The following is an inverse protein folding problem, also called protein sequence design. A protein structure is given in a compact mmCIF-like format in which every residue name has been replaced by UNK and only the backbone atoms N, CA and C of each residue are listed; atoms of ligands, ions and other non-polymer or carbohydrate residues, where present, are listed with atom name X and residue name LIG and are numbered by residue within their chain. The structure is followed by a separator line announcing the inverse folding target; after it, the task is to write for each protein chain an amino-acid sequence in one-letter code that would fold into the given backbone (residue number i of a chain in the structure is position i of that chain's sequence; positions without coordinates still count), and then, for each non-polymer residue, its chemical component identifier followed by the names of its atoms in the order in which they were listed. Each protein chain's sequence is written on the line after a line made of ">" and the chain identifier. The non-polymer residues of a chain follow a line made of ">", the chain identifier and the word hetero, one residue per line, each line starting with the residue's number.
data_IF_992111278181
#
_entry.id   IF_992111278181
#
_cell.length_a   1.000
_cell.length_b   1.000
_cell.length_c   1.000
_cell.angle_alpha   90.00
_cell.angle_beta   90.00
_cell.angle_gamma   90.00
#
_symmetry.space_group_name_H-M   'P 1'
#
loop_
_entity.id
_entity.type
_entity.pdbx_description
1 polymer ?
#
# COMPACT_ATOMS: atom_id res chain seq x y z
N UNK A 1 21.17 15.33 5.98
CA UNK A 1 22.25 14.04 5.67
C UNK A 1 21.55 12.88 6.38
N UNK A 2 21.77 13.04 7.94
CA UNK A 2 21.38 12.13 8.97
C UNK A 2 19.84 11.59 8.92
N UNK A 3 18.74 12.39 8.84
CA UNK A 3 17.53 11.83 8.23
C UNK A 3 17.25 10.62 7.50
N UNK A 4 17.85 11.05 6.02
CA UNK A 4 18.09 10.91 4.93
C UNK A 4 18.54 9.44 5.32
N UNK A 5 19.92 9.30 5.77
CA UNK A 5 20.15 7.82 5.97
C UNK A 5 19.43 6.95 6.98
N UNK A 6 18.99 7.58 8.04
CA UNK A 6 17.77 6.68 8.75
C UNK A 6 16.82 6.57 7.83
N UNK A 7 16.41 6.85 7.59
CA UNK A 7 15.46 6.52 6.28
C UNK A 7 15.38 5.64 5.30
N UNK A 8 16.28 5.61 4.87
CA UNK A 8 17.58 4.60 3.54
C UNK A 8 17.73 3.35 4.39
N UNK A 9 18.20 3.64 5.06
CA UNK A 9 18.47 2.05 6.61
C UNK A 9 17.07 1.50 6.49
N UNK A 10 15.53 2.49 6.70
CA UNK A 10 14.38 1.74 7.76
C UNK A 10 13.85 1.31 6.14
N UNK A 11 14.16 1.52 4.88
CA UNK A 11 13.77 1.24 3.79
C UNK A 11 14.18 0.29 3.49
N UNK A 12 15.36 0.22 3.14
CA UNK A 12 16.50 -0.91 2.84
C UNK A 12 15.84 -2.37 3.88
N UNK A 13 16.12 -2.18 5.38
CA UNK A 13 15.79 -3.10 5.98
C UNK A 13 14.20 -4.12 5.73
N UNK A 14 13.15 -2.93 5.31
CA UNK A 14 11.51 -3.20 5.09
C UNK A 14 11.63 -4.02 3.92
N UNK A 15 12.46 -3.32 2.45
CA UNK A 15 12.37 -4.21 1.37
C UNK A 15 13.34 -5.42 1.51
N UNK A 16 14.38 -5.73 2.30
CA UNK A 16 14.64 -7.35 2.77
C UNK A 16 13.84 -8.05 3.58
N UNK A 17 12.56 -7.42 4.13
CA UNK A 17 11.84 -8.36 4.90
C UNK A 17 10.83 -8.70 3.82
N UNK A 18 10.49 -7.35 2.61
CA UNK A 18 9.32 -7.65 1.96
C UNK A 18 9.67 -8.87 0.90
N UNK A 19 10.45 -8.62 0.90
CA UNK A 19 11.52 -9.78 0.06
C UNK A 19 11.64 -11.50 0.41
N UNK A 20 11.73 -11.17 1.46
CA UNK A 20 11.99 -12.92 2.24
C UNK A 20 10.14 -13.31 2.00
N UNK A 21 9.48 -12.04 2.17
CA UNK A 21 7.94 -12.62 2.42
C UNK A 21 7.55 -13.08 1.28
N UNK A 22 8.06 -12.42 0.11
CA UNK A 22 7.86 -12.89 -1.60
C UNK A 22 8.24 -14.23 -1.60
N UNK A 23 9.54 -14.57 -1.30
CA UNK A 23 10.15 -15.67 -0.98
C UNK A 23 9.14 -17.17 -0.37
N UNK A 24 8.95 -16.56 0.80
CA UNK A 24 7.83 -17.45 1.31
C UNK A 24 6.71 -17.75 0.70
N UNK A 25 6.14 -17.04 0.05
CA UNK A 25 4.82 -16.80 -0.86
C UNK A 25 5.11 -18.14 -1.95
N UNK A 26 6.14 -18.16 -3.01
CA UNK A 26 6.45 -19.10 -3.69
C UNK A 26 7.02 -20.39 -3.32
N UNK A 27 7.08 -20.67 -1.82
CA UNK A 27 7.67 -21.75 -1.33
C UNK A 27 6.53 -22.83 -1.18
N UNK A 28 5.17 -22.67 -1.12
CA UNK A 28 3.90 -23.96 -0.97
C UNK A 28 3.08 -23.31 -2.13
N UNK A 29 2.47 -24.40 -2.55
CA UNK A 29 1.37 -24.47 -3.62
C UNK A 29 -0.33 -23.45 -2.93
N UNK A 30 -0.30 -24.05 -1.82
CA UNK A 30 -1.46 -23.42 -0.97
C UNK A 30 -1.47 -22.03 -0.71
N UNK A 31 -0.43 -21.40 -0.84
CA UNK A 31 -0.35 -19.66 -0.71
C UNK A 31 -0.33 -19.45 -2.26
N UNK A 32 -0.18 -20.21 -3.58
CA UNK A 32 -0.46 -19.44 -4.73
C UNK A 32 -2.27 -19.56 -5.36
N UNK A 33 -2.75 -20.34 -4.32
CA UNK A 33 -4.41 -21.31 -4.92
C UNK A 33 -5.16 -20.59 -3.76
N UNK A 34 -4.71 -19.50 -3.26
CA UNK A 34 -5.46 -19.10 -2.23
C UNK A 34 -5.46 -17.71 -2.33
N UNK A 35 -6.65 -17.13 -2.51
CA UNK A 35 -7.10 -15.46 -3.13
C UNK A 35 -6.74 -14.38 -2.11
N UNK A 36 -6.18 -14.62 -0.71
CA UNK A 36 -5.84 -14.03 0.31
C UNK A 36 -4.05 -13.42 0.16
N UNK A 37 -3.75 -14.88 -0.18
CA UNK A 37 -2.27 -14.54 -0.10
C UNK A 37 -2.14 -14.16 -1.51
N UNK A 38 -3.15 -14.58 -2.37
CA UNK A 38 -2.10 -13.80 -3.78
C UNK A 38 -2.53 -11.76 -3.83
N UNK A 39 -3.51 -11.67 -3.00
CA UNK A 39 -3.89 -10.24 -2.95
C UNK A 39 -2.54 -9.81 -1.68
N UNK A 40 -2.17 -10.25 -0.89
CA UNK A 40 -1.30 -10.14 -0.04
C UNK A 40 0.22 -9.61 -0.87
N UNK A 41 0.56 -10.70 -1.61
CA UNK A 41 1.46 -11.08 -2.48
C UNK A 41 1.71 -9.63 -3.56
N UNK A 42 0.25 -9.46 -4.03
CA UNK A 42 0.08 -8.05 -5.02
C UNK A 42 0.68 -6.90 -4.57
N UNK A 43 -0.14 -6.53 -2.92
CA UNK A 43 0.47 -5.77 -1.55
C UNK A 43 2.06 -5.43 -1.70
N UNK A 44 2.23 -6.87 -1.19
CA UNK A 44 4.02 -7.10 -1.45
C UNK A 44 4.77 -6.28 -2.31
N UNK A 45 4.48 -6.70 -3.84
CA UNK A 45 5.13 -6.44 -5.10
C UNK A 45 5.07 -4.85 -5.41
N UNK A 46 3.77 -4.29 -4.84
CA UNK A 46 3.55 -2.98 -4.98
C UNK A 46 4.50 -2.03 -4.02
N UNK A 47 4.42 -2.39 -2.65
CA UNK A 47 4.60 -1.39 -1.73
C UNK A 47 6.64 -1.91 -1.94
N UNK A 48 7.13 -2.92 -2.57
CA UNK A 48 8.18 -2.90 -2.80
C UNK A 48 8.65 -2.05 -3.94
N UNK A 49 8.06 -2.04 -4.68
CA UNK A 49 8.57 -1.38 -6.19
C UNK A 49 8.28 0.30 -5.67
N UNK A 50 6.75 0.54 -4.53
CA UNK A 50 6.77 2.03 -4.19
C UNK A 50 8.28 2.67 -3.55
N UNK A 51 8.32 1.90 -2.64
CA UNK A 51 9.29 2.10 -1.57
C UNK A 51 10.84 2.35 -2.18
N UNK A 52 11.13 0.93 -3.22
CA UNK A 52 12.28 1.49 -4.28
C UNK A 52 12.49 2.63 -5.41
N UNK A 53 11.40 3.18 -6.03
CA UNK A 53 11.22 3.98 -6.98
C UNK A 53 11.12 5.52 -5.72
N UNK A 54 10.64 5.51 -4.76
CA UNK A 54 10.56 6.93 -4.05
C UNK A 54 11.87 7.11 -2.95
N UNK A 55 12.61 5.84 -2.55
CA UNK A 55 13.59 6.14 -2.06
C UNK A 55 15.36 6.35 -3.30
N UNK A 56 15.04 5.91 -4.22
CA UNK A 56 15.86 6.04 -5.63
C UNK A 56 15.15 7.77 -5.83
N UNK A 57 14.31 8.22 -6.11
CA UNK A 57 13.95 9.84 -6.19
C UNK A 57 13.89 10.81 -5.44
N UNK A 58 14.08 9.84 -3.94
CA UNK A 58 14.95 10.87 -3.17
C UNK A 58 15.79 11.46 -2.97
N UNK A 59 16.88 10.02 -2.97
CA UNK A 59 18.34 10.42 -3.25
C UNK A 59 18.73 11.46 -4.85
N UNK A 60 18.06 10.94 -5.59
CA UNK A 60 18.05 11.77 -6.66
C UNK A 60 18.33 13.08 -6.73
N UNK A 61 17.56 13.72 -5.82
CA UNK A 61 16.45 14.65 -5.29
C UNK A 61 17.35 15.53 -4.44
N UNK A 62 18.09 14.83 -3.86
CA UNK A 62 18.96 15.09 -2.41
C UNK A 62 20.23 15.42 -3.29
N UNK A 63 20.57 14.53 -4.12
CA UNK A 63 21.52 14.80 -4.85
C UNK A 63 21.65 15.94 -5.81
N UNK A 64 20.62 16.74 -6.03
CA UNK A 64 20.15 17.64 -7.39
C UNK A 64 20.39 17.11 -8.55
N UNK A 65 20.29 15.68 -8.75
CA UNK A 65 20.05 15.27 -10.18
C UNK A 65 18.93 15.36 -10.63
N UNK A 66 19.10 15.51 -12.41
CA UNK A 66 18.56 15.96 -13.50
C UNK A 66 17.78 14.74 -13.86
N UNK A 67 16.15 14.31 -14.05
CA UNK A 67 16.38 13.42 -15.01
C UNK A 67 15.56 13.65 -16.10
N UNK A 68 15.42 13.13 -17.35
CA UNK A 68 14.88 13.18 -18.74
C UNK A 68 13.06 12.93 -18.34
N UNK A 69 13.05 14.06 -18.95
CA UNK A 69 11.10 14.00 -18.87
C UNK A 69 10.21 12.80 -18.81
N UNK A 70 10.94 12.30 -20.26
CA UNK A 70 10.44 10.67 -20.56
C UNK A 70 10.18 9.46 -19.50
N UNK A 71 11.34 9.69 -18.74
CA UNK A 71 11.58 8.62 -17.16
C UNK A 71 11.00 9.54 -16.29
N UNK A 72 10.65 10.56 -16.37
CA UNK A 72 9.99 11.01 -15.06
C UNK A 72 8.68 10.31 -15.15
N UNK A 73 7.87 10.66 -16.58
CA UNK A 73 6.53 10.02 -16.78
C UNK A 73 6.60 8.80 -16.53
N UNK A 74 7.41 8.29 -16.97
CA UNK A 74 7.30 6.51 -16.77
C UNK A 74 7.27 6.32 -15.29
N UNK A 75 8.28 6.83 -14.08
CA UNK A 75 7.88 7.25 -13.12
C UNK A 75 6.71 7.65 -12.30
N UNK A 76 6.42 8.50 -12.25
CA UNK A 76 4.85 9.22 -12.39
C UNK A 76 4.17 7.99 -12.18
N UNK A 77 3.56 7.39 -13.68
CA UNK A 77 3.18 6.80 -14.02
C UNK A 77 2.78 5.26 -12.85
N UNK A 78 4.03 5.21 -12.69
CA UNK A 78 4.20 4.00 -11.75
C UNK A 78 3.77 4.13 -10.25
N UNK A 79 4.14 5.00 -9.45
CA UNK A 79 3.87 6.10 -8.34
C UNK A 79 2.53 6.27 -8.13
N UNK A 80 2.04 6.54 -8.72
CA UNK A 80 0.40 7.36 -8.74
C UNK A 80 -0.22 5.96 -8.50
N UNK A 81 0.07 4.65 -9.95
CA UNK A 81 -0.99 3.56 -9.67
C UNK A 81 -0.45 3.52 -7.86
N UNK A 82 0.44 2.76 -7.63
CA UNK A 82 0.87 2.20 -6.19
C UNK A 82 0.56 2.76 -5.31
N UNK A 83 0.62 4.41 -5.25
CA UNK A 83 0.01 4.94 -4.54
C UNK A 83 -1.87 4.74 -3.97
N UNK A 84 -2.31 4.23 -4.98
CA UNK A 84 -4.11 3.57 -4.79
C UNK A 84 -4.23 2.47 -4.54
N UNK A 85 -3.13 1.43 -5.49
CA UNK A 85 -2.85 -0.02 -5.76
C UNK A 85 -3.32 -1.28 -4.24
N UNK A 86 -2.34 -0.33 -3.17
CA UNK A 86 -1.82 -0.80 -2.10
C UNK A 86 -3.42 -0.80 -0.89
N UNK A 87 -4.22 0.38 -0.52
CA UNK A 87 -5.23 1.13 0.02
C UNK A 87 -6.51 -0.07 -0.65
N UNK A 88 -6.45 -0.01 -1.64
CA UNK A 88 -7.95 -0.67 -2.99
C UNK A 88 -7.83 -2.34 -2.37
N UNK A 89 -6.37 -2.89 -2.95
CA UNK A 89 -6.32 -3.95 -2.41
C UNK A 89 -6.34 -4.30 -0.84
N UNK A 90 -6.05 -3.44 0.20
CA UNK A 90 -6.34 -3.76 1.53
C UNK A 90 -7.62 -3.73 1.62
N UNK A 91 -8.92 -2.75 1.20
CA UNK A 91 -10.10 -2.93 1.15
C UNK A 91 -10.32 -4.23 0.60
N UNK A 92 -9.96 -4.59 -0.73
CA UNK A 92 -10.42 -5.83 -0.89
C UNK A 92 -9.95 -7.59 0.05
N UNK A 93 -9.04 -7.09 0.48
CA UNK A 93 -8.42 -8.53 1.35
C UNK A 93 -9.86 -8.12 3.17
N UNK A 94 -10.19 -6.83 3.32
CA UNK A 94 -11.60 -6.95 4.26
C UNK A 94 -12.29 -7.40 3.76
N UNK A 95 -12.97 -6.76 2.33
CA UNK A 95 -13.94 -7.92 1.85
C UNK A 95 -13.78 -9.51 1.71
N UNK A 96 -12.48 -9.87 1.26
CA UNK A 96 -12.52 -11.06 1.45
C UNK A 96 -12.81 -12.25 2.68
N UNK A 97 -12.27 -11.31 3.56
CA UNK A 97 -12.71 -11.48 4.99
C UNK A 97 -13.97 -12.08 5.66
N UNK A 98 -14.65 -10.80 5.19
CA UNK A 98 -16.19 -10.42 5.24
C UNK A 98 -17.09 -11.51 4.62
N UNK A 99 -16.73 -12.08 3.40
CA UNK A 99 -17.43 -12.91 2.76
C UNK A 99 -16.80 -14.65 3.73
N UNK A 100 -15.62 -14.74 3.93
CA UNK A 100 -15.49 -15.83 4.59
C UNK A 100 -15.75 -16.02 5.44
N UNK A 101 -16.39 -15.59 6.74
CA UNK A 101 -17.21 -15.18 8.16
C UNK A 101 -18.59 -15.21 7.58
N UNK A 102 -18.32 -14.20 7.23
CA UNK A 102 -20.45 -14.21 7.18
C UNK A 102 -21.16 -14.83 5.88
N UNK A 103 -20.17 -15.70 4.97
CA UNK A 103 -21.09 -16.15 4.03
C UNK A 103 -20.11 -17.16 3.46
N UNK A 104 -19.79 -18.37 4.38
CA UNK A 104 -18.68 -19.14 4.13
C UNK A 104 -19.47 -19.97 3.35
N UNK A 105 -20.65 -20.44 2.73
CA UNK A 105 -21.17 -21.09 1.90
C UNK A 105 -21.05 -21.03 0.47
N UNK A 106 -20.47 -19.43 0.31
CA UNK A 106 -20.38 -18.80 -1.17
C UNK A 106 -19.23 -18.32 -1.07
N UNK A 107 -18.14 -18.75 -0.12
CA UNK A 107 -16.59 -18.40 -0.34
C UNK A 107 -15.88 -19.31 -1.14
N UNK A 108 -16.41 -20.24 -1.52
CA UNK A 108 -15.38 -21.27 -2.06
C UNK A 108 -15.97 -20.51 -3.71
N UNK A 109 -16.91 -20.43 -3.91
CA UNK A 109 -16.95 -20.19 -5.65
C UNK A 109 -16.55 -18.30 -5.51
N UNK A 110 -16.66 -17.46 -4.98
CA UNK A 110 -16.06 -16.14 -4.83
C UNK A 110 -14.73 -15.98 -4.72
N UNK A 111 -14.27 -16.03 -4.28
CA UNK A 111 -12.47 -16.66 -3.71
C UNK A 111 -12.03 -17.67 -4.38
N UNK A 112 -12.37 -18.43 -5.58
CA UNK A 112 -11.72 -18.93 -6.90
C UNK A 112 -10.53 -18.24 -6.94
N UNK A 113 -9.53 -18.93 -7.69
CA UNK A 113 -8.20 -18.38 -8.76
C UNK A 113 -8.26 -17.45 -9.18
N UNK A 114 -9.71 -17.80 -10.38
CA UNK A 114 -10.08 -17.23 -11.59
C UNK A 114 -10.70 -16.13 -10.82
N UNK A 115 -11.59 -16.15 -9.74
CA UNK A 115 -12.09 -14.65 -9.37
C UNK A 115 -11.09 -13.40 -9.13
N UNK A 116 -9.90 -14.53 -8.47
CA UNK A 116 -8.84 -13.65 -8.04
C UNK A 116 -8.19 -12.77 -8.70
N UNK A 117 -7.68 -13.42 -9.84
CA UNK A 117 -7.29 -12.43 -11.05
C UNK A 117 -8.33 -11.44 -12.05
N UNK A 118 -9.85 -11.64 -11.67
CA UNK A 118 -10.35 -10.88 -12.35
C UNK A 118 -10.32 -9.56 -11.05
N UNK A 119 -10.31 -10.00 -9.93
CA UNK A 119 -10.37 -9.04 -8.64
C UNK A 119 -8.80 -7.99 -8.74
N UNK A 120 -8.03 -8.74 -9.07
CA UNK A 120 -6.68 -8.30 -9.18
C UNK A 120 -6.86 -7.05 -10.65
N UNK A 121 -7.44 -7.49 -11.55
CA UNK A 121 -7.90 -6.74 -12.75
C UNK A 121 -8.59 -5.38 -12.40
N UNK A 122 -9.86 -5.10 -11.44
CA UNK A 122 -10.41 -4.27 -11.04
C UNK A 122 -9.55 -3.94 -9.84
N UNK A 123 -8.84 -4.52 -9.33
CA UNK A 123 -8.20 -3.38 -8.33
C UNK A 123 -6.83 -2.37 -8.93
N UNK A 124 -6.19 -3.03 -10.14
CA UNK A 124 -5.37 -2.05 -11.21
C UNK A 124 -6.11 -0.91 -12.05
N UNK A 125 -7.02 -2.11 -12.37
CA UNK A 125 -8.40 -0.83 -13.29
C UNK A 125 -8.78 0.96 -12.06
N UNK A 126 -9.32 -0.02 -11.26
CA UNK A 126 -9.57 1.63 -10.64
C UNK A 126 -8.79 2.29 -9.79
N UNK A 127 -7.43 1.95 -9.38
CA UNK A 127 -5.99 2.53 -9.00
C UNK A 127 -5.69 3.26 -10.20
N UNK A 128 -5.72 3.09 -11.34
CA UNK A 128 -5.33 3.78 -12.47
C UNK A 128 -6.54 4.98 -12.98
N UNK A 129 -7.26 4.63 -12.40
CA UNK A 129 -8.56 5.97 -13.14
C UNK A 129 -7.62 7.13 -12.39
N UNK A 130 -7.00 7.69 -11.42
CA UNK A 130 -6.55 8.80 -11.06
C UNK A 130 -5.54 9.52 -11.66
N UNK A 131 -4.64 8.31 -12.19
CA UNK A 131 -3.55 8.67 -13.17
C UNK A 131 -3.91 9.21 -14.66
N UNK A 132 -4.73 8.06 -15.02
CA UNK A 132 -4.97 8.77 -16.30
C UNK A 132 -5.82 9.89 -16.54
N UNK A 133 -6.48 10.32 -14.90
CA UNK A 133 -7.29 11.73 -15.38
C UNK A 133 -6.50 12.51 -15.12
N UNK A 134 -4.92 12.81 -14.27
CA UNK A 134 -4.04 13.96 -14.58
C UNK A 134 -2.90 13.39 -15.55
N UNK A 135 -2.82 12.42 -15.91
CA UNK A 135 -1.93 11.92 -16.99
C UNK A 135 -2.75 13.08 -18.12
N UNK A 136 -4.04 12.95 -18.66
CA UNK A 136 -4.95 13.43 -19.30
C UNK A 136 -5.02 14.70 -19.04
N UNK A 137 -4.95 15.63 -18.22
CA UNK A 137 -4.55 16.95 -18.36
C UNK A 137 -2.87 17.35 -18.51
N UNK A 138 -2.03 16.78 -18.10
CA UNK A 138 -0.85 17.24 -18.39
C UNK A 138 -0.53 17.34 -20.15
N UNK A 139 -0.87 15.82 -20.55
CA UNK A 139 -1.00 16.03 -22.23
C UNK A 139 -1.41 17.03 -22.73
N UNK A 140 -2.70 17.53 -22.75
CA UNK A 140 -3.79 18.47 -22.57
C UNK A 140 -3.14 19.90 -22.55
N UNK A 141 -2.34 20.12 -21.62
CA UNK A 141 -1.26 21.38 -21.36
C UNK A 141 -0.02 21.46 -21.52
N UNK A 142 0.48 20.32 -21.30
CA UNK A 142 2.52 20.56 -21.79
C UNK A 142 2.54 20.64 -23.26
N UNK A 143 3.91 21.42 -23.35
CA UNK A 143 4.11 22.00 -24.70
C UNK A 143 5.44 21.18 -25.21
N UNK A 144 5.77 21.20 -26.48
CA UNK A 144 6.89 20.30 -26.85
C UNK A 144 8.39 19.95 -25.96
N UNK A 145 7.94 21.05 -25.92
CA UNK A 145 9.94 21.79 -25.48
C UNK A 145 9.64 21.23 -23.43
N UNK A 146 8.78 21.33 -23.15
CA UNK A 146 9.03 20.40 -21.90
C UNK A 146 9.19 18.92 -21.78
N UNK A 147 9.12 17.96 -22.86
CA UNK A 147 9.57 16.30 -23.06
C UNK A 147 11.21 16.73 -23.51
N UNK A 148 12.03 17.68 -23.77
CA UNK A 148 13.29 17.87 -23.83
C UNK A 148 14.16 18.44 -22.77
N UNK A 149 13.70 19.09 -21.89
CA UNK A 149 14.36 19.47 -20.25
C UNK A 149 14.48 18.20 -19.78
N UNK A 150 15.48 18.64 -19.25
CA UNK A 150 16.11 17.85 -18.01
C UNK A 150 15.83 18.22 -16.26
N UNK A 151 14.85 17.75 -15.75
CA UNK A 151 14.52 18.64 -14.84
C UNK A 151 14.25 17.65 -13.49
N UNK A 152 14.74 18.11 -11.66
CA UNK A 152 14.71 16.77 -10.64
C UNK A 152 13.57 16.26 -10.64
N UNK A 153 13.01 14.95 -10.93
CA UNK A 153 11.71 14.63 -10.67
C UNK A 153 11.02 14.55 -9.84
N UNK A 154 9.90 14.99 -9.61
CA UNK A 154 9.07 15.07 -8.70
C UNK A 154 7.81 15.51 -9.38
N UNK A 155 6.60 14.59 -8.62
CA UNK A 155 5.09 14.92 -8.83
C UNK A 155 4.26 16.19 -9.15
N UNK A 156 4.87 17.06 -8.39
CA UNK A 156 4.81 18.39 -8.67
C UNK A 156 4.91 19.22 -9.93
N UNK A 157 6.01 18.27 -10.94
CA UNK A 157 6.42 19.22 -12.12
C UNK A 157 4.84 18.83 -13.09
N UNK A 158 4.29 17.57 -12.61
CA UNK A 158 3.26 17.18 -13.17
C UNK A 158 1.53 18.13 -13.12
N UNK A 159 1.87 19.11 -12.80
CA UNK A 159 0.90 20.39 -11.56
C UNK A 159 0.82 21.53 -12.46
N UNK A 160 0.17 21.63 -13.73
CA UNK A 160 0.13 23.06 -14.77
C UNK A 160 -1.01 23.96 -13.91
N UNK A 161 -2.20 23.58 -13.51
CA UNK A 161 -3.00 24.41 -12.85
C UNK A 161 -3.30 24.64 -11.31
N UNK A 162 -3.52 25.57 -10.70
CA UNK A 162 -3.91 25.91 -9.12
C UNK A 162 -5.05 24.54 -8.64
N UNK A 163 -6.10 24.44 -9.90
CA UNK A 163 -7.13 23.71 -9.42
C UNK A 163 -6.64 21.75 -9.19
N UNK A 164 -5.71 21.77 -10.15
CA UNK A 164 -5.47 20.31 -9.78
C UNK A 164 -5.39 19.91 -8.75
N UNK A 165 -4.30 20.86 -7.85
CA UNK A 165 -3.86 20.39 -6.62
C UNK A 165 -5.69 20.44 -5.50
N UNK A 166 -6.83 20.80 -5.90
CA UNK A 166 -7.88 20.63 -4.97
C UNK A 166 -8.68 19.29 -5.68
N UNK A 167 -8.38 19.65 -6.97
CA UNK A 167 -9.14 17.77 -8.08
C UNK A 167 -8.88 16.61 -7.17
N UNK A 168 -7.08 16.54 -6.84
CA UNK A 168 -6.62 15.71 -6.50
C UNK A 168 -6.84 15.46 -4.96
N UNK A 169 -6.99 16.50 -3.81
CA UNK A 169 -7.51 16.27 -2.66
C UNK A 169 -8.80 15.50 -2.92
N UNK A 170 -9.82 15.94 -3.67
CA UNK A 170 -11.21 15.53 -3.91
C UNK A 170 -11.28 14.10 -4.38
N UNK A 171 -10.34 13.38 -5.42
CA UNK A 171 -10.42 12.31 -5.77
C UNK A 171 -9.84 11.19 -4.41
N UNK A 172 -8.93 11.97 -3.78
CA UNK A 172 -8.35 10.94 -2.97
C UNK A 172 -9.58 10.70 -1.32
N UNK A 173 -9.56 11.98 -1.23
CA UNK A 173 -10.93 11.99 -0.36
C UNK A 173 -12.22 10.95 -0.52
N UNK A 174 -12.41 11.33 -1.28
CA UNK A 174 -13.92 10.57 -2.43
C UNK A 174 -13.26 8.65 -2.21
N UNK A 175 -12.05 8.16 -3.09
CA UNK A 175 -11.64 6.91 -2.35
C UNK A 175 -11.30 6.48 -1.01
N UNK A 176 -11.33 7.67 -0.20
CA UNK A 176 -11.03 7.57 1.54
C UNK A 176 -12.58 6.99 1.89
N UNK A 177 -13.91 7.62 1.68
CA UNK A 177 -15.21 7.35 2.33
C UNK A 177 -15.34 6.07 1.20
N UNK A 178 -15.29 6.06 0.62
CA UNK A 178 -15.92 5.05 -0.11
C UNK A 178 -15.14 3.74 0.72
N UNK A 179 -13.90 3.78 0.83
CA UNK A 179 -13.15 2.35 1.02
C UNK A 179 -13.57 2.49 3.27
N UNK A 180 -13.00 3.38 3.42
CA UNK A 180 -13.78 3.85 4.64
C UNK A 180 -15.02 2.91 4.94
N UNK A 181 -16.21 3.01 4.32
CA UNK A 181 -17.62 2.94 4.56
C UNK A 181 -17.60 1.24 4.00
N UNK A 182 -16.88 0.77 2.73
CA UNK A 182 -16.55 -0.63 2.70
C UNK A 182 -16.26 -1.40 4.04
N UNK A 183 -15.42 -0.64 4.69
CA UNK A 183 -14.18 -1.70 5.74
C UNK A 183 -15.20 -1.50 7.00
N UNK A 184 -15.75 -0.12 7.87
CA UNK A 184 -16.95 -0.26 8.89
C UNK A 184 -17.99 -1.29 8.79
N UNK A 185 -18.25 -1.61 7.21
CA UNK A 185 -19.43 -1.99 7.17
C UNK A 185 -19.32 -3.78 7.75
N UNK A 186 -17.87 -4.05 7.09
CA UNK A 186 -17.51 -5.39 6.57
C UNK A 186 -17.15 -5.60 7.76
N UNK A 187 -16.62 -4.96 8.83
CA UNK A 187 -15.96 -4.85 10.08
C UNK A 187 -17.51 -4.95 11.41
N UNK A 188 -18.34 -4.31 11.32
CA UNK A 188 -19.61 -4.27 12.05
C UNK A 188 -20.37 -5.73 11.53
N UNK A 189 -20.42 -6.46 10.21
CA UNK A 189 -21.16 -7.86 10.17
C UNK A 189 -19.76 -9.23 11.20
N UNK A 190 -18.66 -8.86 10.38
CA UNK A 190 -18.19 -9.61 11.02
C UNK A 190 -18.04 -9.28 12.45
N UNK A 191 -17.88 -8.23 13.71
CA UNK A 191 -18.53 -8.04 14.98
C UNK A 191 -19.64 -8.83 15.36
N UNK A 192 -20.76 -8.48 14.84
CA UNK A 192 -22.21 -9.41 14.79
C UNK A 192 -22.37 -10.79 15.03
N UNK A 193 -21.24 -11.45 13.88
CA UNK A 193 -21.23 -12.71 13.63
C UNK A 193 -20.34 -13.61 14.64
N UNK A 194 -19.33 -12.98 14.91
CA UNK A 194 -18.68 -13.16 16.04
C UNK A 194 -19.28 -13.33 17.71
N UNK A 195 -19.81 -12.36 17.93
CA UNK A 195 -21.03 -12.31 19.08
C UNK A 195 -21.74 -13.71 19.17
N UNK A 196 -22.15 -13.63 18.35
CA UNK A 196 -23.67 -14.95 18.07
C UNK A 196 -22.73 -16.00 18.04
N UNK A 197 -21.87 -16.01 17.54
CA UNK A 197 -21.04 -17.46 17.93
C UNK A 197 -20.06 -18.25 19.21
N UNK A 198 -19.40 -16.48 19.55
CA UNK A 198 -19.32 -16.67 20.97
C UNK A 198 -19.79 -16.54 22.52
N UNK A 199 -21.28 -16.79 22.05
CA UNK A 199 -22.65 -16.77 23.39
C UNK A 199 -21.94 -15.70 24.01
N UNK A 200 -22.31 -16.28 25.58
CA UNK A 200 -22.10 -15.50 27.03
C UNK A 200 -20.60 -15.05 27.22
N UNK A 201 -19.81 -16.19 26.53
CA UNK A 201 -18.59 -16.08 27.27
C UNK A 201 -17.26 -14.93 26.48
N UNK A 202 -17.35 -13.98 27.28
CA UNK A 202 -16.91 -12.64 27.06
C UNK A 202 -15.25 -12.94 27.00
N UNK A 203 -14.62 -13.57 27.72
CA UNK A 203 -13.43 -13.72 27.72
C UNK A 203 -12.31 -14.17 26.45
N UNK A 204 -12.96 -15.26 25.30
CA UNK A 204 -12.69 -15.98 24.03
C UNK A 204 -13.41 -14.81 23.13
N UNK A 205 -14.55 -14.37 23.10
CA UNK A 205 -14.70 -13.04 22.06
C UNK A 205 -13.21 -12.33 22.17
N UNK A 206 -13.30 -11.96 23.52
CA UNK A 206 -12.27 -10.35 23.40
C UNK A 206 -10.77 -11.09 22.72
N UNK A 207 -9.93 -11.98 22.72
CA UNK A 207 -9.24 -12.23 22.26
C UNK A 207 -9.03 -12.47 20.91
N UNK A 208 -10.03 -12.83 20.07
CA UNK A 208 -10.41 -12.73 18.80
C UNK A 208 -10.30 -11.14 18.21
N UNK A 209 -11.63 -10.57 19.23
CA UNK A 209 -11.20 -9.14 19.02
C UNK A 209 -10.40 -8.18 18.83
N UNK A 210 -9.35 -8.57 20.08
CA UNK A 210 -8.20 -7.45 19.83
C UNK A 210 -7.27 -7.11 18.69
N UNK A 211 -7.30 -8.78 17.74
CA UNK A 211 -6.16 -8.55 16.54
C UNK A 211 -7.10 -8.39 15.73
N UNK A 212 -8.37 -8.16 15.56
CA UNK A 212 -9.38 -7.90 14.11
C UNK A 212 -9.22 -5.87 14.35
N UNK A 213 -9.21 -5.50 15.91
CA UNK A 213 -9.13 -4.13 16.05
C UNK A 213 -7.69 -3.41 15.51
N UNK A 214 -6.62 -4.30 16.09
CA UNK A 214 -5.41 -4.03 15.32
C UNK A 214 -5.35 -4.28 13.97
N UNK A 215 -5.81 -4.46 13.27
CA UNK A 215 -6.25 -4.98 12.05
C UNK A 215 -6.30 -3.40 11.11
N UNK A 216 -7.73 -3.40 11.94
CA UNK A 216 -8.82 -2.08 11.57
C UNK A 216 -7.77 -0.90 11.37
N UNK A 217 -7.27 -0.80 12.98
CA UNK A 217 -5.97 0.28 12.49
C UNK A 217 -5.19 0.60 12.31
N UNK A 218 -4.45 -0.43 11.80
CA UNK A 218 -3.01 -0.74 10.86
C UNK A 218 -3.79 0.06 9.33
N UNK A 219 -5.56 -0.69 9.10
CA UNK A 219 -5.76 -0.49 7.59
C UNK A 219 -6.59 1.22 7.76
N UNK A 220 -6.66 1.73 8.71
CA UNK A 220 -6.76 2.62 9.08
C UNK A 220 -5.36 4.24 8.98
N UNK A 221 -4.95 3.64 9.61
CA UNK A 221 -3.34 4.44 8.80
C UNK A 221 -2.90 4.72 7.65
N UNK A 222 -3.18 3.31 6.94
CA UNK A 222 -2.75 2.97 5.50
C UNK A 222 -3.82 4.27 5.06
N UNK A 223 -4.76 3.98 5.16
CA UNK A 223 -6.17 5.15 4.53
C UNK A 223 -6.01 6.34 4.42
N UNK A 224 -5.03 6.88 5.53
CA UNK A 224 -4.75 8.04 6.14
C UNK A 224 -4.18 8.87 4.90
N UNK A 225 -3.05 8.01 4.61
CA UNK A 225 -2.42 8.80 3.23
C UNK A 225 -3.32 9.49 2.20
N UNK A 226 -4.39 9.06 2.04
CA UNK A 226 -5.54 9.78 0.81
C UNK A 226 -5.35 11.22 1.47
N UNK A 227 -5.46 11.46 2.79
CA UNK A 227 -5.98 12.47 3.57
C UNK A 227 -4.73 13.84 3.13
N UNK A 228 -3.41 13.04 3.05
CA UNK A 228 -1.90 14.01 3.12
C UNK A 228 -2.14 15.28 1.60
N UNK A 229 -2.83 14.88 0.76
CA UNK A 229 -2.58 15.77 -0.20
C UNK A 229 -3.87 17.07 -0.26
N UNK A 230 -5.17 17.07 1.10
CA UNK A 230 -5.70 17.70 1.13
C UNK A 230 -4.95 18.90 2.49
N UNK A 231 -4.75 18.45 3.05
CA UNK A 231 -3.73 18.83 4.63
C UNK A 231 -2.51 19.71 3.93
N UNK A 232 -1.53 19.01 3.10
CA UNK A 232 -0.84 19.82 2.29
C UNK A 232 -1.11 20.73 1.48
N UNK A 233 -2.26 20.70 0.96
CA UNK A 233 -3.06 21.93 -0.24
C UNK A 233 -3.24 23.23 1.37
N UNK A 234 -3.71 22.75 2.18
CA UNK A 234 -4.22 23.62 2.93
C UNK A 234 -2.71 24.26 3.47
N UNK A 235 -1.68 23.26 4.13
CA UNK A 235 -0.77 23.89 4.92
C UNK A 235 -0.01 25.10 3.61
N UNK A 236 0.14 24.74 2.81
CA UNK A 236 0.76 25.32 1.47
C UNK A 236 0.27 26.95 1.47
N UNK A 237 -1.06 27.21 1.46
CA UNK A 237 -1.56 28.11 1.53
C UNK A 237 -1.40 28.81 3.30
N UNK A 238 -0.89 28.56 3.91
CA UNK A 238 -0.36 29.32 5.37
C UNK A 238 0.89 29.63 5.31
N UNK A 239 2.54 28.44 5.16
CA UNK A 239 3.57 28.79 4.96
C UNK A 239 4.50 27.43 4.63
N UNK A 240 5.31 27.73 3.43
CA UNK A 240 6.24 27.16 2.78
C UNK A 240 6.55 26.39 3.63
N UNK A 241 7.41 26.79 4.67
CA UNK A 241 8.53 26.28 5.21
C UNK A 241 7.77 24.85 6.35
N UNK A 242 6.70 25.70 6.89
CA UNK A 242 5.89 24.20 7.48
C UNK A 242 5.33 23.49 6.45
N UNK A 243 4.87 23.64 5.21
CA UNK A 243 4.49 22.60 4.11
C UNK A 243 5.91 21.58 4.01
N UNK A 244 6.71 22.11 4.10
CA UNK A 244 8.18 21.28 3.58
C UNK A 244 7.88 20.34 4.42
N UNK A 245 7.96 20.73 5.82
CA UNK A 245 7.78 20.01 7.64
C UNK A 245 7.25 18.91 7.28
N UNK A 246 5.39 19.32 7.05
CA UNK A 246 4.16 18.44 7.18
C UNK A 246 4.69 17.52 6.15
N UNK A 247 4.70 17.87 5.08
CA UNK A 247 4.94 16.59 4.06
C UNK A 247 6.14 15.71 4.27
N UNK A 248 7.28 16.10 4.56
CA UNK A 248 8.43 15.37 5.01
C UNK A 248 7.56 14.18 5.98
N UNK A 249 7.01 14.96 6.80
CA UNK A 249 6.18 13.89 8.46
C UNK A 249 5.29 13.55 7.55
N UNK A 250 4.52 13.67 7.00
CA UNK A 250 3.45 13.01 6.41
C UNK A 250 3.90 11.45 5.12
N UNK A 251 5.28 11.75 4.65
CA UNK A 251 5.90 10.62 3.70
C UNK A 251 6.16 9.70 4.88
N UNK A 252 7.19 10.07 5.80
CA UNK A 252 7.78 8.35 6.84
C UNK A 252 6.38 8.45 7.64
N UNK A 253 5.82 9.31 8.03
CA UNK A 253 4.72 8.60 8.62
C UNK A 253 3.39 7.73 8.39
N UNK A 254 2.96 8.31 7.25
CA UNK A 254 1.79 7.38 6.10
C UNK A 254 1.93 7.13 4.96
N UNK A 255 3.07 7.21 4.70
CA UNK A 255 3.22 6.72 3.14
C UNK A 255 4.09 5.60 3.40
N UNK A 256 5.38 5.87 4.38
CA UNK A 256 6.28 4.91 4.19
C UNK A 256 6.02 3.96 5.72
N UNK A 257 5.74 4.13 6.64
CA UNK A 257 5.87 3.63 7.80
C UNK A 257 4.78 2.04 7.95
N UNK A 258 3.31 2.55 7.15
CA UNK A 258 2.38 1.89 7.21
C UNK A 258 1.97 0.76 5.78
N UNK A 259 3.61 1.03 4.91
CA UNK A 259 3.74 0.34 4.04
C UNK A 259 5.03 -0.84 4.21
N UNK A 260 5.84 -0.69 5.26
CA UNK A 260 6.99 -1.04 6.10
C UNK A 260 6.31 -2.33 6.85
N UNK A 261 5.14 -1.24 7.89
CA UNK A 261 3.96 -2.71 9.10
C UNK A 261 3.10 -3.10 8.44
N UNK A 262 2.76 -3.01 6.89
CA UNK A 262 1.96 -3.64 6.77
C UNK A 262 1.84 -5.57 6.42
N UNK A 263 2.97 -5.52 5.39
CA UNK A 263 3.64 -6.87 5.60
C UNK A 263 3.61 -7.67 6.67
N UNK A 264 4.31 -6.57 7.67
CA UNK A 264 4.65 -7.58 8.88
C UNK A 264 3.46 -8.04 9.52
N UNK A 265 2.37 -7.22 9.71
CA UNK A 265 1.28 -7.68 10.63
C UNK A 265 0.87 -8.52 9.71
N UNK A 266 0.54 -8.82 8.36
CA UNK A 266 -0.06 -9.92 7.53
C UNK A 266 0.51 -10.95 7.62
N UNK A 267 1.64 -11.21 7.38
CA UNK A 267 2.62 -12.25 7.29
C UNK A 267 3.05 -12.64 8.70
N UNK A 268 3.35 -11.98 9.66
CA UNK A 268 3.51 -12.51 11.31
C UNK A 268 1.75 -13.15 11.46
N UNK A 269 0.80 -12.79 11.22
CA UNK A 269 -0.61 -12.97 11.65
C UNK A 269 -1.00 -14.46 11.37
N UNK A 270 -0.73 -14.91 10.32
CA UNK A 270 -1.40 -16.29 10.17
C UNK A 270 -0.32 -17.54 10.21
N UNK A 271 -0.66 -18.07 10.98
CA UNK A 271 0.72 -19.14 12.06
C UNK A 271 1.28 -19.86 10.51
N UNK A 272 0.52 -20.23 9.88
CA UNK A 272 1.19 -21.03 9.04
C UNK A 272 2.31 -20.04 8.03
N UNK A 273 1.72 -18.96 8.03
CA UNK A 273 2.91 -18.08 6.79
C UNK A 273 4.02 -17.90 7.82
N UNK A 274 3.35 -17.42 8.89
CA UNK A 274 4.88 -17.11 9.77
C UNK A 274 5.96 -18.45 10.36
N UNK A 275 4.90 -19.36 10.52
CA UNK A 275 6.06 -20.62 10.67
C UNK A 275 7.12 -21.03 9.43
N UNK A 276 6.52 -20.72 7.66
CA UNK A 276 7.34 -21.14 6.91
C UNK A 276 7.90 -19.73 6.53
N UNK A 277 8.20 -18.75 7.02
CA UNK A 277 8.58 -17.66 6.65
C UNK A 277 9.80 -17.74 7.97
N UNK A 278 10.00 -18.35 9.32
CA UNK A 278 10.58 -18.64 10.24
C UNK A 278 11.94 -19.63 9.89
N UNK A 279 11.45 -20.45 9.12
CA UNK A 279 11.61 -21.79 8.59
C UNK A 279 12.84 -21.01 7.27
N UNK A 280 12.29 -20.17 6.50
CA UNK A 280 13.05 -19.76 5.42
C UNK A 280 13.88 -18.56 5.99
N UNK A 281 13.83 -17.96 6.93
CA UNK A 281 14.66 -17.27 7.46
C UNK A 281 16.18 -17.78 8.30
N UNK A 282 15.41 -19.08 8.70
CA UNK A 282 16.66 -19.52 9.46
C UNK A 282 17.37 -20.69 8.18
N UNK A 283 16.66 -20.83 7.07
CA UNK A 283 17.40 -21.63 6.11
C UNK A 283 18.36 -20.54 5.60
N UNK A 284 18.26 -19.60 5.20
CA UNK A 284 19.09 -18.36 5.04
C UNK A 284 20.26 -18.38 5.47
N UNK A 285 20.10 -17.83 6.96
CA UNK A 285 21.01 -17.89 8.08
C UNK A 285 21.94 -18.90 8.33
N UNK A 286 21.44 -20.17 8.17
CA UNK A 286 22.19 -21.56 8.22
C UNK A 286 22.73 -21.86 6.96
N UNK A 287 22.15 -21.73 5.72
CA UNK A 287 22.82 -21.83 4.36
C UNK A 287 24.47 -20.92 4.06
N UNK A 288 24.58 -20.25 5.44
CA UNK A 288 26.02 -19.24 5.41
C UNK A 288 26.85 -20.74 5.98
N UNK A 289 26.55 -21.99 6.58
CA UNK A 289 26.77 -22.79 6.86
C UNK A 289 26.27 -24.14 6.75
N UNK A 290 26.78 -24.75 5.72
CA UNK A 290 26.52 -26.40 5.10
C UNK A 290 25.62 -27.09 6.18
N UNK A 291 24.33 -26.68 5.71
CA UNK A 291 22.98 -27.95 6.08
C UNK A 291 22.47 -27.91 4.78
N UNK A 292 21.77 -28.99 4.74
CA UNK A 292 20.51 -29.00 3.57
C UNK A 292 19.40 -28.80 4.00
N UNK A 293 18.88 -27.95 3.82
CA UNK A 293 17.66 -27.14 2.83
C UNK A 293 17.24 -27.66 1.62
#
# INVERSE_FOLDING_TARGET
>A
PFDLMRQIVFVSVSLCINFLQITTFFMKDFFYTTMRYILFAVTLVSDCLFLFITDVLLLLSYLSVTTQMWLCLIIYIVLSLYTFVTPVTLTAMTLERYVAICMPLRHGELCSTRNTMHCILIIHGLSSVPCIIFLSIFFASSTQSFYTQGRICSVEIFIFHSWQGHLRAAISQFYFLIMCIAIVFSYFKILKVAKAASGQNKSSSWKGLRTVVLHAFQLLLGLIQLWCPFIEAAVLQINVMLFVKVRYFNYITFIIAPRCLSPLIYGLRDEKFFLRFLHVFICIKFYSWEFTC
#
